data_IF_002309493568
#
_entry.id   IF_002309493568
#
_cell.length_a   1.000
_cell.length_b   1.000
_cell.length_c   1.000
_cell.angle_alpha   90.00
_cell.angle_beta   90.00
_cell.angle_gamma   90.00
#
_symmetry.space_group_name_H-M   'P 1'
#
loop_
_entity.id
_entity.type
_entity.pdbx_description
1 polymer ?
#
# COMPACT_ATOMS: atom_id res chain seq x y z
N UNK A 1 20.37 15.98 76.91
CA UNK A 1 20.91 15.93 75.35
C UNK A 1 19.79 15.49 74.42
N UNK A 2 20.12 15.57 73.52
CA UNK A 2 19.48 15.33 72.01
C UNK A 2 19.35 13.70 72.12
N UNK A 3 17.92 12.84 71.91
CA UNK A 3 17.92 12.02 71.72
C UNK A 3 18.80 11.01 71.33
N UNK A 4 18.73 9.81 71.36
CA UNK A 4 19.62 8.87 71.08
C UNK A 4 18.91 9.06 69.10
N UNK A 5 17.86 9.27 68.38
CA UNK A 5 16.96 8.79 67.83
C UNK A 5 17.57 10.35 67.31
N UNK A 6 17.25 11.47 67.89
CA UNK A 6 17.75 12.88 67.03
C UNK A 6 19.40 12.92 66.41
N UNK A 7 20.28 12.19 66.94
CA UNK A 7 21.50 12.14 66.80
C UNK A 7 21.92 11.10 65.90
N UNK A 8 20.91 9.80 65.77
CA UNK A 8 20.81 8.88 64.50
C UNK A 8 20.55 9.87 63.48
N UNK A 9 19.61 9.94 63.13
CA UNK A 9 18.81 10.96 62.22
C UNK A 9 19.67 12.19 61.73
N UNK A 10 19.95 12.95 62.78
CA UNK A 10 21.38 14.11 62.43
C UNK A 10 22.15 13.41 61.60
N UNK A 11 23.00 12.20 61.77
CA UNK A 11 23.97 12.01 61.02
C UNK A 11 23.53 11.22 60.01
N UNK A 12 22.61 10.21 59.79
CA UNK A 12 21.72 10.00 58.41
C UNK A 12 21.53 11.28 57.71
N UNK A 13 21.06 12.19 57.91
CA UNK A 13 20.68 13.51 57.30
C UNK A 13 19.33 13.53 56.87
N UNK A 14 19.02 14.48 56.62
CA UNK A 14 17.03 14.96 56.19
C UNK A 14 16.68 13.68 55.18
N UNK A 15 17.59 13.15 54.19
CA UNK A 15 17.24 12.75 53.22
C UNK A 15 16.80 11.18 53.50
N UNK A 16 17.02 10.84 54.95
CA UNK A 16 15.83 9.41 55.32
C UNK A 16 14.72 9.96 55.70
N UNK A 17 14.46 10.87 55.30
CA UNK A 17 12.87 11.11 55.45
C UNK A 17 11.93 11.57 54.10
N UNK A 18 12.47 11.27 52.65
CA UNK A 18 12.17 11.11 51.62
C UNK A 18 10.65 10.15 51.41
N UNK A 19 9.78 9.94 51.16
CA UNK A 19 8.46 9.42 51.85
C UNK A 19 8.82 7.67 50.92
N UNK A 20 9.53 7.49 50.25
CA UNK A 20 9.82 5.92 50.07
C UNK A 20 10.82 5.21 51.44
N UNK A 21 11.39 5.76 52.12
CA UNK A 21 12.28 5.13 53.42
C UNK A 21 11.70 5.86 54.24
N UNK A 22 10.82 5.51 55.23
CA UNK A 22 10.29 6.02 56.35
C UNK A 22 10.83 4.85 57.37
N UNK A 23 11.65 5.20 57.97
CA UNK A 23 12.21 4.51 58.80
C UNK A 23 11.51 4.63 60.07
N UNK A 24 11.12 3.60 60.82
CA UNK A 24 10.38 3.73 61.72
C UNK A 24 11.48 3.58 63.17
N UNK A 25 10.47 4.32 64.01
CA UNK A 25 11.06 4.27 65.50
C UNK A 25 11.24 3.17 66.09
N UNK A 26 10.74 1.73 65.54
CA UNK A 26 11.10 0.57 65.90
C UNK A 26 12.17 -0.06 65.63
N UNK A 27 12.17 0.11 63.69
CA UNK A 27 13.19 -0.09 63.17
C UNK A 27 14.62 0.32 63.27
N UNK A 28 14.90 1.34 64.10
CA UNK A 28 15.93 2.05 64.56
C UNK A 28 16.07 1.07 65.78
N UNK A 29 15.29 1.13 66.69
CA UNK A 29 15.04 0.51 68.11
C UNK A 29 15.80 -0.65 68.11
N UNK A 30 15.64 -1.89 67.30
CA UNK A 30 15.72 -3.28 66.99
C UNK A 30 17.48 -2.81 66.53
N UNK A 31 17.39 -2.16 65.12
CA UNK A 31 19.16 -1.63 64.98
C UNK A 31 19.62 -1.06 65.74
N UNK A 32 19.65 -0.59 66.59
CA UNK A 32 20.00 -0.24 68.18
C UNK A 32 20.16 -1.30 68.66
N UNK A 33 19.75 -1.98 69.55
CA UNK A 33 19.65 -3.13 70.29
C UNK A 33 20.38 -4.44 69.57
N UNK A 34 20.26 -4.61 68.21
CA UNK A 34 21.54 -5.06 67.91
C UNK A 34 23.42 -4.82 67.63
N UNK A 35 22.92 -3.31 67.15
CA UNK A 35 24.38 -2.61 67.22
C UNK A 35 25.17 -2.68 68.64
N UNK A 36 23.84 -2.30 70.18
CA UNK A 36 24.48 -2.73 71.63
C UNK A 36 25.16 -3.77 71.22
N UNK A 37 24.46 -5.15 71.25
CA UNK A 37 24.77 -6.50 71.63
C UNK A 37 25.73 -6.81 70.75
N UNK A 38 26.34 -6.08 69.18
CA UNK A 38 26.83 -6.69 68.86
C UNK A 38 28.80 -5.96 69.14
N UNK A 39 28.09 -4.76 69.63
CA UNK A 39 29.49 -3.80 70.80
C UNK A 39 29.93 -4.32 71.57
N UNK A 40 29.08 -4.75 72.87
CA UNK A 40 29.19 -5.27 73.55
C UNK A 40 29.83 -7.14 73.73
N UNK A 41 29.28 -7.88 72.97
CA UNK A 41 29.94 -8.71 72.08
C UNK A 41 31.20 -8.63 71.92
N UNK A 42 31.79 -7.55 71.15
CA UNK A 42 33.29 -7.47 70.79
C UNK A 42 33.98 -6.91 71.73
N UNK A 43 33.73 -6.48 72.68
CA UNK A 43 34.09 -6.40 73.89
C UNK A 43 34.98 -7.22 74.50
N UNK A 44 36.33 -6.89 75.10
CA UNK A 44 37.17 -7.76 75.80
C UNK A 44 36.59 -7.98 76.84
N UNK A 45 36.77 -9.48 77.42
CA UNK A 45 35.94 -9.95 78.43
C UNK A 45 35.91 -9.18 79.87
N UNK A 46 37.42 -8.51 79.93
CA UNK A 46 37.70 -7.78 81.38
C UNK A 46 36.51 -5.88 81.57
N UNK A 47 36.38 -5.98 79.94
CA UNK A 47 35.01 -4.77 80.12
C UNK A 47 33.47 -4.96 80.44
N UNK A 48 33.50 -6.63 80.19
CA UNK A 48 31.97 -6.91 81.08
C UNK A 48 32.07 -6.74 82.32
N UNK A 49 32.63 -6.50 83.12
CA UNK A 49 32.63 -6.07 84.93
C UNK A 49 31.46 -4.99 84.89
N UNK A 50 31.95 -4.12 84.13
CA UNK A 50 30.97 -2.77 84.00
C UNK A 50 29.51 -2.86 83.52
N UNK A 51 28.94 -4.25 83.20
CA UNK A 51 27.66 -4.58 82.96
C UNK A 51 26.86 -5.21 83.78
N UNK A 52 26.10 -5.12 83.82
CA UNK A 52 24.74 -6.30 85.22
C UNK A 52 25.12 -7.73 84.72
N UNK A 53 24.53 -8.67 85.35
CA UNK A 53 24.87 -9.74 85.39
C UNK A 53 23.84 -10.11 85.46
N UNK A 54 23.42 -10.95 84.37
CA UNK A 54 21.69 -12.14 84.83
C UNK A 54 22.14 -13.10 85.19
N UNK A 55 21.53 -13.62 86.49
CA UNK A 55 21.62 -14.88 87.55
C UNK A 55 20.87 -15.61 87.43
N UNK A 56 20.38 -17.24 86.95
CA UNK A 56 19.61 -17.87 86.39
C UNK A 56 20.10 -19.14 87.17
N UNK A 57 19.33 -19.46 88.37
CA UNK A 57 19.23 -20.39 89.15
C UNK A 57 18.51 -21.48 88.79
N UNK A 58 19.42 -22.49 88.67
CA UNK A 58 18.89 -23.34 88.04
C UNK A 58 19.59 -25.44 88.35
N UNK A 59 19.06 -26.30 88.12
CA UNK A 59 18.99 -28.18 88.68
C UNK A 59 20.22 -28.32 87.95
N UNK A 60 21.15 -28.70 88.17
CA UNK A 60 22.61 -29.03 87.79
C UNK A 60 22.07 -30.28 86.62
N UNK A 61 21.11 -31.23 87.18
CA UNK A 61 20.59 -32.32 86.28
C UNK A 61 19.80 -31.99 85.16
N UNK A 62 19.14 -31.22 85.57
CA UNK A 62 17.94 -30.61 84.23
C UNK A 62 18.95 -29.60 83.40
N UNK A 63 20.11 -28.55 83.84
CA UNK A 63 20.48 -28.16 82.77
C UNK A 63 19.54 -26.50 82.99
N UNK A 64 20.39 -25.54 82.14
CA UNK A 64 19.72 -24.60 81.71
C UNK A 64 19.83 -24.60 80.28
N UNK A 65 18.49 -23.89 79.03
CA UNK A 65 18.97 -23.56 77.73
C UNK A 65 20.11 -22.20 77.62
N UNK A 66 20.90 -22.53 77.05
CA UNK A 66 22.07 -20.96 76.42
C UNK A 66 21.33 -20.34 75.33
N UNK A 67 20.14 -19.52 75.79
CA UNK A 67 19.79 -18.12 75.66
C UNK A 67 21.03 -17.32 75.00
N UNK A 68 21.36 -17.56 74.19
CA UNK A 68 22.34 -16.12 73.05
C UNK A 68 23.44 -15.18 74.03
N UNK A 69 23.38 -15.58 75.32
CA UNK A 69 24.48 -14.39 76.13
C UNK A 69 25.39 -15.09 76.30
N UNK A 70 26.41 -14.25 76.29
CA UNK A 70 27.97 -14.53 76.42
C UNK A 70 27.82 -15.00 77.80
N UNK A 71 28.62 -16.31 78.61
CA UNK A 71 28.73 -16.88 79.67
C UNK A 71 29.75 -16.34 80.41
N UNK A 72 29.53 -15.72 81.55
CA UNK A 72 30.38 -14.86 82.17
C UNK A 72 31.45 -15.88 83.14
N UNK A 73 30.54 -16.77 83.59
CA UNK A 73 31.02 -17.58 85.19
C UNK A 73 29.04 -18.47 85.19
N UNK A 74 29.87 -19.91 85.68
CA UNK A 74 29.33 -20.84 85.73
C UNK A 74 29.30 -21.04 87.19
N UNK A 75 28.67 -20.67 88.65
CA UNK A 75 28.81 -21.48 89.45
C UNK A 75 27.61 -22.58 90.42
N UNK A 76 28.40 -23.45 91.71
CA UNK A 76 27.41 -24.44 91.96
C UNK A 76 27.76 -23.83 93.48
N UNK A 77 26.54 -23.96 93.98
CA UNK A 77 26.06 -24.03 95.87
C UNK A 77 26.69 -25.59 96.22
N UNK A 78 27.80 -25.93 96.97
CA UNK A 78 28.05 -26.32 97.95
C UNK A 78 27.77 -26.39 99.49
N UNK A 79 26.47 -25.95 99.81
CA UNK A 79 25.77 -25.84 101.16
C UNK A 79 25.93 -24.23 101.39
N UNK A 80 27.20 -24.16 101.48
CA UNK A 80 26.86 -22.34 102.20
C UNK A 80 27.15 -21.11 101.61
N UNK A 81 27.98 -21.65 100.35
CA UNK A 81 28.36 -20.84 99.21
C UNK A 81 28.35 -21.26 98.07
N UNK A 82 28.74 -20.32 96.81
CA UNK A 82 28.84 -20.96 95.38
C UNK A 82 30.84 -20.73 94.86
N UNK A 83 30.75 -21.56 94.35
CA UNK A 83 32.21 -22.21 93.84
C UNK A 83 32.21 -21.89 92.48
N UNK A 84 32.64 -21.41 91.75
CA UNK A 84 33.15 -20.79 89.82
C UNK A 84 33.32 -22.82 90.10
N UNK A 85 32.85 -23.18 88.52
CA UNK A 85 33.28 -23.93 87.99
C UNK A 85 33.94 -24.14 86.65
N UNK A 86 35.15 -24.91 86.28
CA UNK A 86 35.86 -25.11 85.26
C UNK A 86 34.48 -25.33 84.30
N UNK A 87 35.20 -24.72 82.95
CA UNK A 87 34.44 -25.52 81.81
C UNK A 87 35.25 -26.75 81.31
N UNK A 88 34.73 -27.81 80.84
CA UNK A 88 34.94 -29.63 80.45
C UNK A 88 34.60 -29.26 78.97
N UNK A 89 35.35 -30.28 78.51
CA UNK A 89 34.10 -30.29 76.62
C UNK A 89 33.50 -31.81 76.97
N UNK A 90 32.31 -31.48 76.32
CA UNK A 90 31.25 -32.17 76.47
C UNK A 90 31.07 -33.81 76.96
N UNK A 91 32.64 -34.20 76.29
CA UNK A 91 33.37 -35.61 76.02
C UNK A 91 33.62 -35.94 76.93
N UNK A 92 34.36 -35.04 78.00
CA UNK A 92 34.79 -35.31 79.37
C UNK A 92 33.30 -35.16 80.50
N UNK A 93 32.38 -34.93 79.89
CA UNK A 93 31.24 -35.19 81.31
C UNK A 93 30.75 -36.75 81.63
N UNK A 94 30.95 -37.97 81.10
CA UNK A 94 31.58 -39.19 81.85
C UNK A 94 32.35 -39.57 82.64
N UNK A 95 33.65 -39.07 82.31
CA UNK A 95 34.37 -39.05 83.31
C UNK A 95 34.57 -38.27 84.70
N UNK A 96 33.84 -37.23 84.19
CA UNK A 96 33.69 -35.83 85.33
C UNK A 96 32.80 -36.59 86.06
N UNK A 97 31.66 -37.03 85.99
CA UNK A 97 31.10 -37.52 86.57
C UNK A 97 30.80 -38.94 87.48
N UNK A 98 31.86 -39.80 87.34
CA UNK A 98 32.22 -41.24 87.58
C UNK A 98 32.92 -40.76 88.81
N UNK A 99 32.80 -40.99 90.19
CA UNK A 99 33.24 -40.85 91.49
C UNK A 99 34.60 -41.72 91.67
N UNK A 100 34.99 -42.57 90.32
CA UNK A 100 36.25 -43.51 90.60
C UNK A 100 37.39 -42.78 89.41
N UNK A 101 36.67 -42.00 88.71
CA UNK A 101 37.92 -41.31 87.77
C UNK A 101 38.71 -40.51 88.20
N UNK A 102 40.05 -40.07 87.80
CA UNK A 102 41.29 -38.82 88.13
C UNK A 102 40.29 -37.66 87.81
N UNK A 103 39.32 -37.59 86.88
CA UNK A 103 38.99 -36.43 86.37
C UNK A 103 37.12 -35.91 87.59
N UNK A 104 37.53 -36.58 88.44
CA UNK A 104 36.07 -37.13 88.86
C UNK A 104 36.05 -35.21 90.03
N UNK A 105 34.61 -34.40 88.99
CA UNK A 105 34.54 -33.22 89.70
C UNK A 105 33.61 -33.61 91.04
N UNK A 106 34.13 -33.00 91.66
CA UNK A 106 33.44 -32.98 93.36
C UNK A 106 32.83 -31.79 93.60
N UNK A 107 32.21 -32.20 94.75
CA UNK A 107 31.28 -30.42 95.19
C UNK A 107 32.31 -29.29 95.42
N UNK A 108 33.66 -29.90 95.69
CA UNK A 108 34.80 -28.63 96.01
C UNK A 108 35.36 -28.16 94.86
N UNK A 109 35.02 -28.79 93.56
CA UNK A 109 36.18 -28.94 92.31
C UNK A 109 34.71 -28.98 90.79
N UNK A 110 33.87 -28.43 91.23
CA UNK A 110 33.10 -28.61 90.62
C UNK A 110 33.20 -28.15 88.75
N UNK A 111 32.24 -28.60 87.53
CA UNK A 111 32.55 -28.64 86.46
C UNK A 111 31.74 -28.19 85.77
N UNK A 112 31.92 -27.74 84.80
CA UNK A 112 30.29 -27.48 84.01
C UNK A 112 30.74 -27.52 81.76
N UNK A 113 29.42 -28.37 81.35
CA UNK A 113 29.83 -28.46 79.89
C UNK A 113 28.90 -27.83 79.34
N UNK A 114 28.93 -27.86 78.24
CA UNK A 114 27.52 -27.52 77.30
C UNK A 114 27.78 -28.58 75.98
N UNK A 115 26.65 -28.96 76.98
CA UNK A 115 26.02 -30.44 76.27
C UNK A 115 25.17 -29.77 74.38
N UNK A 116 25.73 -30.32 73.64
CA UNK A 116 25.38 -29.88 71.84
C UNK A 116 23.56 -30.68 72.03
N UNK A 117 22.40 -30.64 72.49
CA UNK A 117 21.46 -30.78 71.97
C UNK A 117 20.87 -30.61 70.64
N UNK A 118 19.43 -30.27 70.76
CA UNK A 118 18.88 -29.66 69.48
C UNK A 118 19.76 -28.38 68.74
N UNK A 119 20.06 -28.72 67.68
CA UNK A 119 20.75 -27.36 66.84
C UNK A 119 20.20 -25.88 67.69
N UNK A 120 18.65 -26.16 67.93
CA UNK A 120 18.16 -24.48 68.21
C UNK A 120 18.11 -24.38 70.29
N UNK A 121 19.07 -25.34 70.81
CA UNK A 121 19.26 -25.23 72.10
C UNK A 121 20.34 -25.74 72.88
N UNK A 122 21.59 -25.47 72.77
CA UNK A 122 22.77 -26.14 73.84
C UNK A 122 22.35 -25.23 75.11
N UNK A 123 22.75 -26.83 75.89
CA UNK A 123 22.01 -27.13 77.45
C UNK A 123 23.29 -27.45 78.24
N UNK A 124 23.80 -25.84 78.74
CA UNK A 124 24.41 -25.99 80.24
C UNK A 124 24.24 -26.58 81.15
N UNK A 125 25.11 -27.65 81.11
CA UNK A 125 24.97 -29.00 82.39
C UNK A 125 25.95 -28.51 83.54
N UNK A 126 26.22 -28.92 84.90
CA UNK A 126 27.11 -28.54 86.06
C UNK A 126 26.50 -30.25 86.76
N UNK A 127 28.74 -30.40 86.86
CA UNK A 127 29.40 -31.96 87.53
C UNK A 127 29.59 -31.59 89.09
N UNK A 128 29.22 -31.87 90.29
CA UNK A 128 28.79 -33.58 89.93
C UNK A 128 27.26 -33.52 90.11
N UNK A 129 26.36 -34.23 89.73
CA UNK A 129 24.90 -33.96 89.63
C UNK A 129 24.39 -34.80 91.09
N UNK A 130 23.63 -33.06 91.77
CA UNK A 130 22.83 -33.09 93.29
C UNK A 130 21.95 -32.71 92.95
N UNK A 131 20.49 -33.40 92.68
CA UNK A 131 19.47 -32.96 92.92
C UNK A 131 19.11 -31.93 93.49
N UNK A 132 19.81 -31.61 94.76
CA UNK A 132 19.54 -30.78 95.88
C UNK A 132 20.10 -29.31 96.12
N UNK A 133 21.23 -29.17 94.78
CA UNK A 133 22.03 -27.84 94.97
C UNK A 133 21.87 -27.62 93.71
N UNK A 134 21.25 -25.72 93.90
CA UNK A 134 21.12 -25.77 92.56
C UNK A 134 22.76 -24.93 91.91
N UNK A 135 22.53 -24.95 91.05
CA UNK A 135 23.69 -24.45 89.55
C UNK A 135 23.54 -23.25 89.63
N UNK A 136 24.68 -21.67 89.42
CA UNK A 136 23.74 -20.57 89.14
C UNK A 136 24.44 -20.23 87.46
N UNK A 137 23.75 -20.08 86.43
CA UNK A 137 24.54 -19.18 85.60
C UNK A 137 24.78 -17.79 85.65
N UNK A 138 25.71 -17.32 84.99
CA UNK A 138 26.33 -16.16 85.39
C UNK A 138 26.29 -15.15 84.05
N UNK A 139 25.58 -14.83 83.45
CA UNK A 139 25.26 -14.53 81.86
C UNK A 139 25.51 -13.04 81.84
N UNK A 140 26.02 -12.44 80.88
CA UNK A 140 26.16 -10.58 80.69
C UNK A 140 24.40 -10.06 80.56
N UNK A 141 24.12 -9.39 81.08
CA UNK A 141 23.23 -8.45 81.13
C UNK A 141 22.83 -7.47 80.08
N UNK A 142 22.65 -7.72 79.00
CA UNK A 142 22.19 -7.09 78.11
C UNK A 142 21.17 -5.68 78.06
N UNK A 143 21.63 -4.49 78.34
CA UNK A 143 20.50 -4.13 78.77
C UNK A 143 19.69 -3.21 77.67
N UNK A 144 18.43 -3.33 77.52
CA UNK A 144 17.50 -2.62 76.73
C UNK A 144 17.56 -0.86 76.42
N UNK A 145 18.12 -0.59 75.58
CA UNK A 145 17.53 0.84 75.90
C UNK A 145 16.69 1.89 75.00
N UNK A 146 16.00 2.55 75.50
CA UNK A 146 15.02 3.04 74.78
C UNK A 146 15.45 4.72 73.84
N UNK A 147 15.60 4.62 72.34
CA UNK A 147 16.39 5.19 71.30
C UNK A 147 15.54 7.06 71.87
N UNK A 148 14.10 6.98 72.06
CA UNK A 148 13.11 7.50 72.09
C UNK A 148 13.97 9.19 73.74
N UNK A 149 14.93 8.73 74.19
CA UNK A 149 15.31 9.14 75.61
C UNK A 149 16.69 9.69 75.19
N UNK A 150 17.50 10.16 76.09
CA UNK A 150 18.81 10.50 75.66
C UNK A 150 19.32 10.04 77.06
N UNK A 151 19.55 8.53 77.18
CA UNK A 151 19.65 8.38 78.84
C UNK A 151 20.58 7.11 78.33
N UNK A 152 21.71 6.79 78.68
CA UNK A 152 22.78 5.99 78.06
C UNK A 152 22.66 4.96 78.83
N UNK A 153 23.08 3.59 78.60
CA UNK A 153 23.22 2.70 79.35
C UNK A 153 24.04 2.71 80.74
N UNK A 154 23.36 2.82 82.07
CA UNK A 154 24.42 2.96 83.31
C UNK A 154 25.51 2.08 83.24
N UNK A 155 26.76 2.65 83.32
CA UNK A 155 28.52 2.22 83.40
C UNK A 155 28.43 2.05 81.88
N UNK A 156 28.14 2.30 80.77
CA UNK A 156 28.57 2.05 79.86
C UNK A 156 30.09 2.80 79.53
N UNK A 157 30.95 2.59 79.10
CA UNK A 157 32.36 3.34 78.72
C UNK A 157 32.05 4.10 77.75
N UNK A 158 32.05 5.80 78.09
CA UNK A 158 31.93 6.71 77.44
C UNK A 158 32.47 6.55 75.82
N UNK A 159 33.80 6.11 75.53
CA UNK A 159 34.41 6.04 74.52
C UNK A 159 33.79 5.45 73.60
N UNK A 160 32.52 4.21 73.92
CA UNK A 160 32.10 3.18 73.37
C UNK A 160 30.45 3.68 72.98
N UNK A 161 30.10 4.64 73.87
CA UNK A 161 28.31 5.01 73.62
C UNK A 161 28.01 5.46 71.87
N UNK A 162 29.31 5.67 71.17
CA UNK A 162 28.72 6.33 70.26
C UNK A 162 28.80 4.73 68.95
N UNK A 163 29.25 4.28 69.49
CA UNK A 163 29.03 3.04 68.51
C UNK A 163 28.38 2.38 68.31
N UNK A 164 26.98 2.02 68.94
CA UNK A 164 25.83 1.20 68.95
C UNK A 164 24.69 2.54 67.47
N UNK A 165 24.96 3.61 68.17
CA UNK A 165 24.56 5.19 66.98
C UNK A 165 25.11 4.67 65.52
N UNK A 166 26.83 4.89 65.49
CA UNK A 166 27.20 4.72 64.01
C UNK A 166 26.94 3.07 63.32
N UNK A 167 26.58 2.24 64.27
CA UNK A 167 26.24 0.78 63.84
C UNK A 167 24.88 1.17 63.15
N UNK A 168 23.85 1.90 64.10
CA UNK A 168 22.59 2.31 63.32
C UNK A 168 22.93 2.40 61.94
N UNK A 169 23.17 3.80 62.23
CA UNK A 169 23.80 4.78 61.16
C UNK A 169 24.08 4.01 59.51
N UNK A 170 24.97 2.72 59.94
CA UNK A 170 25.54 2.03 58.49
C UNK A 170 24.61 0.94 58.13
N UNK A 171 23.72 0.64 58.79
CA UNK A 171 22.46 -0.31 58.55
C UNK A 171 21.31 0.32 57.72
N UNK A 172 21.31 1.34 58.60
CA UNK A 172 20.07 2.59 57.56
C UNK A 172 20.53 2.83 56.38
N UNK A 173 22.64 3.48 55.66
CA UNK A 173 23.01 3.38 54.83
C UNK A 173 22.50 2.13 53.82
N UNK A 174 23.03 1.24 54.42
CA UNK A 174 23.01 -0.18 53.61
C UNK A 174 21.48 -0.34 52.98
N UNK A 175 20.60 -0.39 53.73
CA UNK A 175 19.39 -0.48 53.55
C UNK A 175 18.72 0.53 52.48
N UNK A 176 18.96 2.13 52.72
CA UNK A 176 19.08 3.09 51.77
C UNK A 176 19.66 2.53 50.68
N UNK A 177 21.05 1.73 50.10
CA UNK A 177 21.35 1.62 48.95
C UNK A 177 20.56 0.22 48.19
N UNK A 178 19.81 -0.86 49.36
CA UNK A 178 19.10 -1.64 48.65
C UNK A 178 18.08 -1.35 47.85
N UNK A 179 17.18 -0.40 48.66
CA UNK A 179 16.23 -0.05 48.08
C UNK A 179 15.85 1.07 46.93
N UNK A 180 17.11 1.86 47.15
CA UNK A 180 17.37 2.60 45.05
C UNK A 180 17.91 1.51 44.73
N UNK A 181 19.14 0.18 44.74
CA UNK A 181 18.98 -0.96 43.66
C UNK A 181 17.73 -1.19 43.46
N UNK A 182 16.96 -2.05 44.35
CA UNK A 182 15.70 -2.25 43.73
C UNK A 182 14.63 -1.27 42.90
N UNK A 183 14.50 -0.20 43.31
CA UNK A 183 13.96 0.95 42.42
C UNK A 183 14.70 1.41 41.15
N UNK A 184 15.94 0.65 41.07
CA UNK A 184 16.60 1.10 39.94
C UNK A 184 16.23 -0.30 38.75
N UNK A 185 16.22 -1.34 39.50
CA UNK A 185 15.60 -2.50 38.64
C UNK A 185 14.12 -2.71 38.32
N UNK A 186 13.41 -1.90 39.15
CA UNK A 186 12.25 -2.19 38.85
C UNK A 186 12.11 -1.12 37.21
N UNK A 187 12.89 0.28 37.77
CA UNK A 187 12.81 1.11 36.02
C UNK A 187 13.21 -0.14 34.86
N UNK A 188 13.85 -0.50 35.09
CA UNK A 188 14.94 -1.57 34.30
C UNK A 188 13.61 -2.40 33.46
N UNK A 189 13.26 -3.02 34.54
CA UNK A 189 11.62 -3.83 34.54
C UNK A 189 10.67 -3.40 34.00
N UNK A 190 10.25 -2.26 33.84
CA UNK A 190 9.21 -1.33 33.42
C UNK A 190 9.80 -1.40 31.48
N UNK A 191 11.40 -0.78 31.84
CA UNK A 191 11.56 -0.90 30.07
C UNK A 191 11.46 -2.49 29.51
N UNK A 192 12.08 -3.27 30.00
CA UNK A 192 12.78 -4.40 29.25
C UNK A 192 11.33 -5.67 29.45
N UNK A 193 10.88 -5.67 30.48
CA UNK A 193 10.01 -6.84 30.54
C UNK A 193 8.74 -7.30 30.82
N UNK A 194 7.88 -6.02 30.92
CA UNK A 194 6.85 -5.59 30.98
C UNK A 194 5.95 -4.11 30.47
N UNK A 195 6.76 -3.47 29.23
CA UNK A 195 6.18 -2.70 28.88
C UNK A 195 6.68 -2.18 27.40
N UNK A 196 7.40 -1.03 27.67
CA UNK A 196 7.73 -0.05 26.69
C UNK A 196 8.28 -0.57 25.59
N UNK A 197 9.54 -1.46 25.57
CA UNK A 197 10.14 -2.29 24.52
C UNK A 197 9.27 -2.99 23.47
N UNK A 198 8.57 -4.60 24.48
CA UNK A 198 7.68 -5.16 23.68
C UNK A 198 6.76 -4.20 23.09
N UNK A 199 5.87 -3.42 23.63
CA UNK A 199 4.63 -2.38 22.98
C UNK A 199 5.50 -1.24 21.65
N UNK A 200 6.30 -0.89 21.90
CA UNK A 200 7.15 -0.54 21.04
C UNK A 200 7.63 -0.75 19.68
N UNK A 201 8.18 -2.03 19.58
CA UNK A 201 8.11 -3.14 18.38
C UNK A 201 6.51 -3.28 17.98
N UNK A 202 5.38 -4.18 19.03
CA UNK A 202 4.26 -3.90 18.38
C UNK A 202 3.61 -2.55 17.53
N UNK A 203 4.10 -1.43 17.92
CA UNK A 203 3.78 -0.09 17.50
C UNK A 203 4.77 0.21 16.13
N UNK A 204 6.06 -0.61 15.64
CA UNK A 204 6.50 -0.16 14.72
C UNK A 204 5.75 -0.34 13.18
N UNK A 205 5.42 0.67 12.73
CA UNK A 205 4.50 0.46 11.55
C UNK A 205 5.31 -0.42 10.20
N UNK A 206 4.09 -1.42 9.87
CA UNK A 206 4.69 -2.66 8.73
C UNK A 206 4.18 -1.66 7.55
N UNK A 207 4.97 -1.04 6.43
CA UNK A 207 4.39 -0.67 4.73
C UNK A 207 3.82 -2.22 3.95
N UNK A 208 2.77 -1.85 4.32
CA UNK A 208 1.88 -2.73 3.40
C UNK A 208 1.27 -1.82 2.35
N UNK A 209 1.56 -1.78 1.14
CA UNK A 209 1.27 -0.84 -0.08
C UNK A 209 -0.21 -1.14 -0.29
N UNK A 210 -1.68 0.17 0.08
CA UNK A 210 -2.77 -0.66 -0.45
C UNK A 210 -2.77 -1.38 -2.25
N UNK A 211 -3.87 -2.76 -1.86
CA UNK A 211 -4.03 -2.97 -3.40
C UNK A 211 -4.45 -2.18 -4.11
N UNK A 212 -3.57 -1.72 -5.74
CA UNK A 212 -4.73 -1.25 -6.67
C UNK A 212 -5.76 -1.65 -6.99
N UNK A 213 -6.82 -0.49 -7.16
CA UNK A 213 -8.44 -0.67 -7.77
C UNK A 213 -7.70 -1.00 -9.53
N UNK A 214 -8.74 -2.11 -9.62
CA UNK A 214 -8.76 -2.72 -11.40
C UNK A 214 -9.83 -1.80 -12.27
N UNK A 215 -9.38 -0.86 -13.33
CA UNK A 215 -10.23 -0.14 -14.08
C UNK A 215 -10.71 -1.57 -14.99
N UNK A 216 -11.77 -1.16 -15.44
CA UNK A 216 -12.39 -2.37 -16.80
C UNK A 216 -12.06 -1.83 -17.52
N UNK A 217 -11.29 -2.61 -19.02
CA UNK A 217 -10.66 -2.13 -20.28
C UNK A 217 -11.82 -1.20 -20.89
N UNK A 218 -11.75 -0.40 -21.69
CA UNK A 218 -12.66 0.87 -22.37
C UNK A 218 -12.90 -0.09 -24.17
N UNK A 219 -14.28 -0.62 -23.98
CA UNK A 219 -14.63 -1.06 -25.45
C UNK A 219 -15.41 -0.61 -25.94
N UNK A 220 -14.86 0.29 -27.25
CA UNK A 220 -15.76 0.79 -28.37
C UNK A 220 -16.40 0.72 -29.08
N UNK A 221 -17.95 1.13 -29.17
CA UNK A 221 -18.34 0.50 -30.89
C UNK A 221 -17.55 0.20 -31.82
N UNK A 222 -18.20 -1.04 -32.46
CA UNK A 222 -17.30 -1.11 -34.38
C UNK A 222 -18.01 0.38 -35.13
N UNK A 223 -16.74 0.65 -35.97
CA UNK A 223 -17.04 1.98 -36.94
C UNK A 223 -18.46 0.90 -37.91
N UNK A 224 -19.39 1.75 -38.36
CA UNK A 224 -20.40 1.59 -39.42
C UNK A 224 -19.70 1.09 -40.53
N UNK A 225 -19.72 -0.25 -41.06
CA UNK A 225 -19.31 -0.60 -42.34
C UNK A 225 -20.25 0.12 -43.50
N UNK A 226 -20.58 0.63 -44.03
CA UNK A 226 -21.45 0.98 -45.10
C UNK A 226 -20.98 1.00 -47.16
N UNK A 227 -21.04 -0.48 -47.08
CA UNK A 227 -20.83 -0.48 -48.84
C UNK A 227 -21.94 0.13 -49.45
N UNK A 228 -21.29 1.45 -50.17
CA UNK A 228 -22.17 2.44 -51.09
C UNK A 228 -22.53 1.81 -52.44
N UNK A 229 -23.40 1.18 -52.27
CA UNK A 229 -23.86 0.24 -53.85
C UNK A 229 -24.54 1.40 -54.55
N UNK A 230 -23.41 1.83 -55.88
CA UNK A 230 -24.06 2.00 -56.70
C UNK A 230 -24.35 1.07 -57.73
N UNK A 231 -25.67 1.02 -57.99
CA UNK A 231 -26.48 0.54 -59.22
C UNK A 231 -26.40 1.05 -60.74
N UNK A 232 -25.52 0.82 -61.56
CA UNK A 232 -25.22 1.73 -63.07
C UNK A 232 -27.00 1.87 -63.30
N UNK A 233 -27.30 3.01 -63.98
CA UNK A 233 -28.20 2.81 -64.61
C UNK A 233 -28.65 2.04 -66.24
N UNK A 234 -27.80 0.96 -65.88
CA UNK A 234 -28.19 0.41 -67.28
C UNK A 234 -27.29 0.77 -68.38
N UNK A 235 -27.14 0.24 -69.77
CA UNK A 235 -26.55 0.63 -70.43
C UNK A 235 -26.84 1.79 -70.85
N UNK A 236 -26.29 2.70 -71.60
CA UNK A 236 -26.18 4.35 -72.09
C UNK A 236 -26.98 4.08 -73.31
N UNK A 237 -27.96 4.64 -73.89
CA UNK A 237 -28.76 4.53 -75.23
C UNK A 237 -27.77 4.65 -76.32
N UNK A 238 -28.07 3.86 -77.43
CA UNK A 238 -26.82 3.95 -78.69
C UNK A 238 -26.62 5.20 -79.12
N UNK A 239 -25.72 5.58 -79.58
CA UNK A 239 -25.26 7.17 -80.33
C UNK A 239 -26.12 7.32 -81.19
N UNK A 240 -26.27 5.91 -82.23
CA UNK A 240 -26.58 5.76 -83.14
C UNK A 240 -28.10 5.47 -83.70
N UNK A 241 -28.66 6.70 -84.67
CA UNK A 241 -30.44 6.09 -84.75
C UNK A 241 -29.62 5.26 -86.05
N UNK A 242 -29.90 3.70 -86.36
CA UNK A 242 -30.02 3.38 -87.48
C UNK A 242 -31.10 3.34 -87.99
N UNK A 243 -31.25 4.11 -89.59
CA UNK A 243 -32.31 4.36 -90.41
C UNK A 243 -32.05 2.81 -91.21
N UNK A 244 -32.77 1.84 -91.13
CA UNK A 244 -33.07 0.62 -91.93
C UNK A 244 -33.30 1.12 -93.43
N UNK A 245 -34.18 2.03 -93.55
CA UNK A 245 -34.81 2.54 -94.57
C UNK A 245 -33.61 3.49 -95.50
N UNK A 246 -32.78 3.51 -96.84
CA UNK A 246 -32.38 4.26 -97.72
C UNK A 246 -32.81 4.98 -98.35
N UNK A 247 -32.03 6.50 -98.28
CA UNK A 247 -33.12 7.98 -99.17
C UNK A 247 -33.65 7.51 -100.81
N UNK A 248 -34.55 8.12 -100.86
CA UNK A 248 -35.26 7.21 -101.94
C UNK A 248 -34.55 8.17 -103.27
N UNK A 249 -34.31 7.55 -104.55
CA UNK A 249 -33.30 8.23 -105.22
C UNK A 249 -34.44 8.20 -106.65
N UNK A 250 -34.81 9.10 -107.21
CA UNK A 250 -35.41 9.76 -108.48
C UNK A 250 -34.39 9.00 -109.68
N UNK A 251 -35.30 8.47 -110.06
CA UNK A 251 -35.03 7.29 -111.62
C UNK A 251 -35.73 8.34 -112.45
N UNK A 252 -35.67 9.01 -113.22
CA UNK A 252 -36.68 9.59 -114.57
C UNK A 252 -36.12 8.98 -115.82
N UNK A 253 -37.44 8.43 -116.06
CA UNK A 253 -37.45 8.44 -117.91
C UNK A 253 -36.75 9.50 -119.07
N UNK A 254 -35.54 8.92 -119.73
CA UNK A 254 -35.39 9.21 -121.06
C UNK A 254 -36.21 9.38 -121.91
N UNK A 255 -36.63 10.41 -122.15
CA UNK A 255 -36.91 11.01 -123.90
C UNK A 255 -36.32 10.95 -124.84
N UNK A 256 -36.17 10.36 -126.02
CA UNK A 256 -35.46 10.36 -127.37
C UNK A 256 -36.36 10.68 -128.65
N UNK A 257 -36.27 12.07 -129.01
CA UNK A 257 -37.05 12.36 -130.30
C UNK A 257 -36.59 12.53 -131.85
N UNK A 258 -37.19 11.14 -132.34
CA UNK A 258 -36.87 11.01 -133.82
C UNK A 258 -37.34 12.01 -134.44
N UNK A 259 -36.46 12.39 -135.33
CA UNK A 259 -36.81 13.84 -136.49
C UNK A 259 -36.81 12.87 -137.83
N UNK A 260 -36.01 12.17 -138.11
CA UNK A 260 -36.02 11.19 -139.36
C UNK A 260 -36.88 10.91 -140.10
N UNK A 261 -38.14 10.48 -139.57
CA UNK A 261 -39.38 10.27 -140.45
C UNK A 261 -40.17 11.44 -140.44
N UNK A 262 -40.25 12.60 -139.97
CA UNK A 262 -40.73 13.90 -140.12
C UNK A 262 -39.72 14.40 -141.70
N UNK A 263 -38.70 14.63 -141.84
CA UNK A 263 -37.77 15.21 -142.10
C UNK A 263 -37.65 14.31 -143.73
N UNK A 264 -38.12 12.97 -143.38
CA UNK A 264 -37.21 12.25 -144.87
C UNK A 264 -39.05 12.62 -145.74
N UNK A 265 -40.37 12.70 -145.09
CA UNK A 265 -41.37 13.29 -145.09
C UNK A 265 -41.53 14.46 -146.48
N UNK A 266 -41.10 15.41 -145.38
CA UNK A 266 -40.93 16.94 -146.08
C UNK A 266 -39.59 16.50 -147.01
N UNK A 267 -38.69 16.22 -147.06
CA UNK A 267 -38.06 16.13 -148.02
C UNK A 267 -38.33 15.58 -149.41
N UNK A 268 -39.09 14.01 -148.97
CA UNK A 268 -39.84 13.75 -150.71
C UNK A 268 -40.93 14.84 -151.23
N UNK A 269 -41.48 15.07 -150.67
CA UNK A 269 -42.54 15.71 -150.67
C UNK A 269 -42.36 17.45 -151.44
N UNK A 270 -40.70 18.02 -150.85
CA UNK A 270 -40.50 19.21 -151.73
C UNK A 270 -39.83 18.89 -153.24
N UNK A 271 -39.34 16.92 -152.80
CA UNK A 271 -38.42 16.86 -154.21
C UNK A 271 -39.24 16.28 -155.12
N UNK A 272 -40.57 16.46 -154.93
CA UNK A 272 -42.29 16.45 -156.26
C UNK A 272 -42.43 17.59 -156.82
N UNK A 273 -42.34 18.49 -156.20
CA UNK A 273 -42.33 19.63 -155.94
C UNK A 273 -41.72 20.59 -157.17
N UNK A 274 -40.66 20.29 -156.29
CA UNK A 274 -39.47 21.39 -157.24
C UNK A 274 -38.08 20.58 -158.22
N UNK A 275 -38.50 19.37 -158.16
CA UNK A 275 -36.65 18.61 -159.13
C UNK A 275 -37.18 16.98 -159.87
N UNK A 276 -38.29 17.23 -160.13
CA UNK A 276 -39.02 16.32 -161.44
C UNK A 276 -38.90 15.04 -160.71
N UNK A 277 -39.19 14.94 -159.27
CA UNK A 277 -40.02 13.87 -159.05
C UNK A 277 -41.08 13.05 -159.28
N UNK A 278 -41.24 13.13 -160.40
CA UNK A 278 -42.40 12.67 -161.38
C UNK A 278 -42.30 12.16 -162.79
N UNK A 279 -40.60 12.74 -163.31
CA UNK A 279 -40.44 11.63 -164.43
C UNK A 279 -40.23 12.68 -165.48
N UNK A 280 -39.11 13.22 -165.41
CA UNK A 280 -38.31 14.23 -166.34
C UNK A 280 -39.13 15.94 -166.79
N UNK A 281 -40.44 15.77 -165.35
CA UNK A 281 -41.08 17.09 -165.48
C UNK A 281 -41.76 17.55 -163.77
N UNK A 282 -41.25 18.74 -163.28
CA UNK A 282 -41.82 18.83 -161.83
C UNK A 282 -43.37 19.12 -162.10
N UNK A 283 -43.77 19.31 -160.74
CA UNK A 283 -45.67 19.61 -160.70
C UNK A 283 -45.38 21.14 -161.18
N UNK A 284 -44.67 21.58 -160.81
CA UNK A 284 -44.45 23.24 -161.36
C UNK A 284 -44.23 23.64 -162.73
N UNK A 285 -43.22 22.57 -163.56
CA UNK A 285 -42.92 22.88 -164.81
C UNK A 285 -45.00 21.96 -165.52
N UNK A 286 -45.37 20.87 -165.38
CA UNK A 286 -46.11 20.13 -165.37
C UNK A 286 -47.28 21.56 -165.23
N UNK A 287 -47.63 22.30 -164.37
CA UNK A 287 -48.90 22.75 -164.58
C UNK A 287 -48.61 24.07 -165.57
N UNK A 288 -47.17 24.89 -165.87
CA UNK A 288 -46.88 26.00 -166.68
C UNK A 288 -46.91 25.19 -167.83
N UNK A 289 -47.13 23.91 -168.51
CA UNK A 289 -47.49 23.36 -169.62
C UNK A 289 -48.50 23.21 -170.00
N UNK A 290 -49.69 23.56 -168.74
CA UNK A 290 -51.54 23.32 -168.93
C UNK A 290 -51.70 21.70 -168.69
N UNK A 291 -50.68 20.87 -168.49
CA UNK A 291 -51.04 19.33 -168.34
C UNK A 291 -51.60 19.36 -167.06
N UNK A 292 -52.58 19.70 -166.64
CA UNK A 292 -53.48 19.71 -164.97
C UNK A 292 -53.92 18.48 -164.93
N UNK A 293 -54.11 17.08 -165.73
CA UNK A 293 -54.59 16.30 -164.78
C UNK A 293 -52.54 15.29 -164.79
N UNK A 294 -51.76 15.89 -165.06
CA UNK A 294 -50.34 15.00 -164.35
C UNK A 294 -50.36 16.38 -163.29
N UNK A 295 -50.55 17.47 -163.18
CA UNK A 295 -49.91 18.22 -162.01
C UNK A 295 -50.68 17.46 -160.79
N UNK A 296 -52.57 17.10 -160.99
CA UNK A 296 -53.19 16.85 -160.12
C UNK A 296 -52.83 15.51 -159.61
N UNK A 297 -51.85 14.34 -160.36
CA UNK A 297 -51.37 13.29 -159.55
C UNK A 297 -50.29 13.81 -158.33
N UNK A 298 -49.54 14.66 -158.97
CA UNK A 298 -48.25 14.95 -158.37
C UNK A 298 -48.74 15.89 -157.17
N UNK A 299 -49.62 16.60 -157.33
CA UNK A 299 -50.14 17.22 -156.02
C UNK A 299 -50.84 16.17 -154.86
N UNK A 300 -51.20 14.89 -155.34
CA UNK A 300 -51.61 13.85 -154.67
C UNK A 300 -50.32 13.20 -153.94
N UNK A 301 -49.38 12.99 -154.72
CA UNK A 301 -48.35 12.67 -153.92
C UNK A 301 -47.53 13.08 -152.78
N UNK A 302 -47.47 14.57 -153.27
CA UNK A 302 -46.76 15.50 -152.47
C UNK A 302 -48.14 15.73 -151.12
N UNK A 303 -49.07 15.59 -151.40
CA UNK A 303 -50.47 15.75 -150.08
C UNK A 303 -50.40 14.22 -149.40
N UNK A 304 -50.18 13.33 -149.96
CA UNK A 304 -49.55 11.62 -148.74
C UNK A 304 -48.21 11.85 -148.08
N UNK A 305 -47.43 12.73 -148.59
CA UNK A 305 -45.92 12.89 -148.02
C UNK A 305 -46.13 13.59 -147.01
N UNK A 306 -46.62 15.23 -147.09
CA UNK A 306 -47.23 15.93 -146.26
C UNK A 306 -48.26 15.19 -144.82
N UNK A 307 -49.29 14.17 -145.11
CA UNK A 307 -49.96 13.27 -144.90
C UNK A 307 -49.06 12.46 -143.44
N UNK A 308 -47.68 11.94 -144.64
CA UNK A 308 -46.64 11.02 -143.67
C UNK A 308 -46.17 11.87 -142.75
N UNK A 309 -45.63 13.20 -142.74
CA UNK A 309 -44.85 13.81 -141.90
C UNK A 309 -46.41 14.06 -140.15
N UNK A 310 -47.42 14.64 -140.77
CA UNK A 310 -48.42 14.95 -140.39
C UNK A 310 -48.86 13.65 -139.20
N UNK A 311 -48.56 12.58 -139.62
CA UNK A 311 -48.89 11.20 -139.10
C UNK A 311 -47.85 11.06 -137.91
N UNK A 312 -46.15 11.36 -138.28
CA UNK A 312 -45.31 11.33 -137.72
C UNK A 312 -45.48 12.47 -136.33
N UNK A 313 -45.45 13.61 -136.63
CA UNK A 313 -45.74 14.42 -135.38
C UNK A 313 -47.05 13.97 -134.64
N UNK A 314 -47.67 13.59 -134.69
CA UNK A 314 -49.01 13.32 -134.42
C UNK A 314 -48.48 11.47 -132.92
N UNK A 315 -47.35 10.92 -133.66
CA UNK A 315 -46.81 9.55 -132.91
C UNK A 315 -46.01 10.18 -132.17
N UNK A 316 -44.94 11.28 -132.48
CA UNK A 316 -44.02 11.87 -131.37
C UNK A 316 -44.61 12.74 -130.45
N UNK A 317 -45.85 13.07 -130.68
CA UNK A 317 -46.79 13.68 -129.47
C UNK A 317 -47.57 13.13 -128.96
N UNK A 318 -47.83 11.46 -129.13
CA UNK A 318 -48.33 11.02 -128.41
C UNK A 318 -47.03 10.17 -127.39
N UNK A 319 -46.17 9.89 -128.19
CA UNK A 319 -45.05 9.57 -127.22
C UNK A 319 -44.36 10.63 -125.78
N UNK A 320 -44.54 11.81 -126.72
CA UNK A 320 -44.51 12.70 -125.47
C UNK A 320 -45.44 12.66 -124.29
N UNK A 321 -47.12 12.61 -124.31
CA UNK A 321 -47.89 12.25 -123.78
C UNK A 321 -47.69 11.38 -122.90
N UNK A 322 -46.91 10.24 -123.05
CA UNK A 322 -46.65 8.95 -122.24
C UNK A 322 -45.52 9.40 -122.00
N UNK A 323 -44.61 9.92 -122.08
CA UNK A 323 -43.31 10.33 -121.57
C UNK A 323 -43.15 11.29 -120.55
N UNK A 324 -44.78 12.16 -120.66
CA UNK A 324 -45.21 13.06 -119.47
C UNK A 324 -46.15 12.24 -118.30
N UNK A 325 -46.62 11.07 -118.68
CA UNK A 325 -47.32 10.34 -117.76
C UNK A 325 -46.43 9.38 -116.97
N UNK A 326 -45.14 8.58 -117.65
CA UNK A 326 -44.04 8.36 -117.01
C UNK A 326 -43.67 8.95 -115.94
N UNK A 327 -43.08 10.00 -116.24
CA UNK A 327 -42.70 11.48 -115.57
C UNK A 327 -43.53 11.58 -113.88
N UNK A 328 -44.97 12.02 -114.18
CA UNK A 328 -45.80 12.16 -113.16
C UNK A 328 -46.11 10.65 -112.32
N UNK A 329 -45.87 9.56 -112.66
CA UNK A 329 -45.82 8.52 -111.94
C UNK A 329 -44.54 8.35 -111.41
N UNK A 330 -43.31 8.31 -112.31
CA UNK A 330 -42.43 8.59 -111.47
C UNK A 330 -42.60 9.62 -110.21
N UNK A 331 -42.52 10.43 -110.64
CA UNK A 331 -42.71 11.93 -109.36
C UNK A 331 -44.07 11.27 -108.35
N UNK A 332 -44.56 10.48 -108.44
CA UNK A 332 -45.90 9.94 -108.03
C UNK A 332 -44.71 8.86 -106.79
N UNK A 333 -44.22 8.04 -107.20
CA UNK A 333 -44.08 7.13 -106.28
C UNK A 333 -42.68 7.60 -105.82
N UNK A 334 -41.60 8.04 -105.82
CA UNK A 334 -40.47 9.16 -105.56
C UNK A 334 -41.48 10.25 -104.05
N UNK A 335 -42.51 11.18 -104.30
CA UNK A 335 -43.63 11.57 -103.08
C UNK A 335 -43.52 10.62 -102.31
N UNK A 336 -44.46 9.70 -102.43
CA UNK A 336 -44.81 8.71 -101.71
C UNK A 336 -43.58 7.74 -100.88
N UNK A 337 -42.54 7.04 -101.70
CA UNK A 337 -41.73 7.01 -100.91
C UNK A 337 -40.47 7.46 -99.85
N UNK A 338 -40.29 9.41 -100.26
CA UNK A 338 -40.38 10.01 -99.46
C UNK A 338 -41.22 10.41 -98.18
N UNK A 339 -42.32 10.38 -98.52
CA UNK A 339 -43.10 10.32 -97.28
C UNK A 339 -43.41 9.34 -95.98
N UNK A 340 -42.88 8.02 -96.68
CA UNK A 340 -42.76 6.64 -96.19
C UNK A 340 -41.31 7.00 -95.17
N UNK A 341 -40.08 7.58 -95.97
CA UNK A 341 -39.18 7.83 -95.28
C UNK A 341 -38.88 8.76 -94.26
N UNK A 342 -39.83 9.86 -94.47
CA UNK A 342 -40.11 10.99 -93.25
C UNK A 342 -40.93 10.62 -92.59
N UNK A 343 -41.87 9.52 -92.30
CA UNK A 343 -42.57 8.99 -91.28
C UNK A 343 -41.87 8.14 -90.34
N UNK A 344 -40.83 7.23 -90.73
CA UNK A 344 -40.15 6.33 -90.42
C UNK A 344 -38.84 7.39 -89.87
N UNK A 345 -38.29 7.93 -89.88
CA UNK A 345 -37.36 9.08 -89.52
C UNK A 345 -37.97 9.97 -88.45
N UNK A 346 -39.47 10.30 -88.44
CA UNK A 346 -39.87 10.61 -87.33
C UNK A 346 -40.43 9.62 -86.70
N UNK A 347 -40.62 8.33 -86.09
CA UNK A 347 -40.80 7.52 -85.58
C UNK A 347 -39.49 6.88 -84.63
N UNK A 348 -38.51 6.83 -85.43
CA UNK A 348 -36.77 6.26 -84.74
C UNK A 348 -36.35 8.08 -84.17
N UNK A 349 -37.02 8.96 -84.15
CA UNK A 349 -36.06 10.31 -83.73
C UNK A 349 -37.39 10.05 -82.52
N UNK A 350 -38.76 10.01 -82.31
CA UNK A 350 -39.17 9.87 -81.04
C UNK A 350 -38.95 8.93 -80.34
N UNK A 351 -38.79 7.29 -80.78
CA UNK A 351 -38.38 6.37 -80.04
C UNK A 351 -36.88 6.48 -79.33
N UNK A 352 -35.73 7.21 -80.41
CA UNK A 352 -34.60 7.82 -79.15
C UNK A 352 -34.88 8.94 -78.28
N UNK A 353 -35.93 9.57 -78.74
CA UNK A 353 -36.43 10.67 -77.16
C UNK A 353 -36.71 10.40 -76.41
N UNK A 354 -37.75 9.10 -76.37
CA UNK A 354 -38.00 8.55 -75.12
C UNK A 354 -37.12 7.59 -74.50
N UNK A 355 -36.57 6.61 -75.19
CA UNK A 355 -35.46 6.17 -74.61
C UNK A 355 -33.59 7.06 -73.94
N UNK A 356 -33.66 7.99 -74.38
CA UNK A 356 -33.47 9.37 -73.92
C UNK A 356 -33.99 9.77 -72.06
N UNK A 357 -35.23 10.00 -72.47
CA UNK A 357 -35.90 10.54 -71.17
C UNK A 357 -35.98 9.49 -70.12
N UNK A 358 -35.87 8.03 -70.83
CA UNK A 358 -36.24 7.12 -69.34
C UNK A 358 -34.84 6.90 -69.00
N UNK A 359 -33.76 6.89 -69.63
CA UNK A 359 -32.14 6.56 -69.36
C UNK A 359 -31.88 7.94 -68.05
N UNK A 360 -32.37 9.28 -68.28
CA UNK A 360 -32.82 10.07 -67.33
C UNK A 360 -33.12 10.07 -66.46
N UNK A 361 -34.76 9.58 -66.23
CA UNK A 361 -34.92 9.03 -65.07
C UNK A 361 -34.24 8.48 -64.10
N UNK A 362 -34.07 7.24 -65.19
CA UNK A 362 -32.97 6.33 -63.69
C UNK A 362 -31.85 6.99 -63.11
N UNK A 363 -31.10 7.81 -63.80
CA UNK A 363 -29.95 8.33 -63.72
C UNK A 363 -30.33 8.75 -62.49
N UNK A 364 -31.85 9.97 -62.27
CA UNK A 364 -32.03 10.68 -61.50
C UNK A 364 -32.34 9.50 -59.94
N UNK A 365 -33.26 8.98 -60.54
CA UNK A 365 -33.36 7.82 -59.45
C UNK A 365 -32.13 7.68 -58.64
N UNK A 366 -31.13 6.68 -59.51
CA UNK A 366 -30.08 6.28 -58.90
C UNK A 366 -29.22 7.17 -57.87
N UNK A 367 -29.11 8.68 -58.64
CA UNK A 367 -28.57 9.69 -57.46
C UNK A 367 -29.31 9.96 -56.45
N UNK A 368 -30.84 9.64 -56.52
CA UNK A 368 -31.92 9.79 -55.23
C UNK A 368 -31.02 8.82 -54.36
N UNK A 369 -31.32 7.59 -54.83
CA UNK A 369 -30.85 6.57 -54.02
C UNK A 369 -29.63 6.42 -53.24
N UNK A 370 -28.35 7.11 -54.00
CA UNK A 370 -27.15 7.68 -53.46
C UNK A 370 -27.04 8.48 -52.51
N UNK A 371 -27.92 9.59 -52.78
CA UNK A 371 -28.15 10.97 -51.99
C UNK A 371 -28.36 10.34 -50.56
N UNK A 372 -29.66 9.21 -50.92
CA UNK A 372 -30.28 8.59 -49.55
C UNK A 372 -29.20 8.00 -48.46
N UNK A 373 -28.45 7.29 -49.06
CA UNK A 373 -27.53 6.13 -48.26
C UNK A 373 -26.45 7.24 -48.00
N UNK A 374 -25.76 7.99 -48.40
CA UNK A 374 -25.33 9.02 -47.93
C UNK A 374 -25.34 9.90 -47.25
N UNK A 375 -26.56 10.40 -46.89
CA UNK A 375 -27.39 10.81 -46.01
C UNK A 375 -27.89 9.61 -44.78
N UNK A 376 -27.68 8.56 -44.99
CA UNK A 376 -27.54 7.82 -43.83
C UNK A 376 -26.68 7.42 -43.27
N UNK A 377 -25.92 6.76 -44.07
CA UNK A 377 -23.88 6.71 -43.60
C UNK A 377 -23.99 8.02 -42.69
N UNK A 378 -23.99 9.14 -42.82
CA UNK A 378 -23.44 10.40 -42.08
C UNK A 378 -24.41 10.57 -40.92
N UNK A 379 -25.74 10.40 -40.37
CA UNK A 379 -26.37 9.66 -39.68
C UNK A 379 -25.91 8.83 -38.45
N UNK A 380 -25.26 7.30 -39.28
CA UNK A 380 -25.01 6.70 -38.54
C UNK A 380 -23.53 7.05 -37.48
N UNK A 381 -22.74 7.79 -38.95
CA UNK A 381 -21.34 7.90 -38.19
C UNK A 381 -21.28 9.20 -37.25
N UNK A 382 -22.23 9.85 -37.41
CA UNK A 382 -22.80 11.35 -36.18
C UNK A 382 -23.16 10.11 -34.78
N UNK A 383 -23.86 9.67 -35.01
CA UNK A 383 -24.01 8.32 -33.90
C UNK A 383 -23.68 7.78 -33.28
N UNK A 384 -22.33 6.75 -34.46
CA UNK A 384 -21.25 6.68 -33.80
C UNK A 384 -20.23 7.42 -32.61
N UNK A 385 -19.89 8.66 -33.52
CA UNK A 385 -19.05 9.72 -32.85
C UNK A 385 -19.64 9.83 -31.31
N UNK A 386 -20.85 10.40 -31.51
CA UNK A 386 -21.45 10.45 -30.24
C UNK A 386 -21.80 9.49 -29.01
N UNK A 387 -21.62 7.81 -29.48
CA UNK A 387 -21.53 6.74 -28.67
C UNK A 387 -20.45 6.79 -28.09
N UNK A 388 -19.26 6.85 -29.17
CA UNK A 388 -17.67 7.22 -28.50
C UNK A 388 -17.34 8.08 -28.02
N UNK A 389 -17.92 9.07 -28.00
CA UNK A 389 -17.46 10.09 -27.13
C UNK A 389 -18.06 10.21 -25.81
N UNK A 390 -19.35 9.60 -25.68
CA UNK A 390 -20.10 9.02 -24.11
C UNK A 390 -18.90 8.22 -23.82
N UNK A 391 -18.62 6.99 -24.26
CA UNK A 391 -17.93 6.13 -23.62
C UNK A 391 -16.76 6.51 -23.16
N UNK A 392 -15.81 7.57 -23.94
CA UNK A 392 -14.55 8.23 -23.49
C UNK A 392 -14.68 8.91 -22.15
N UNK A 393 -16.00 9.83 -22.58
CA UNK A 393 -15.72 10.50 -20.78
C UNK A 393 -16.72 9.45 -20.01
N UNK A 394 -17.24 8.74 -20.11
CA UNK A 394 -17.46 7.96 -18.60
C UNK A 394 -16.33 7.10 -18.37
N UNK A 395 -15.11 6.22 -19.04
CA UNK A 395 -14.10 6.17 -18.76
C UNK A 395 -13.44 7.04 -18.72
N UNK A 396 -12.92 8.15 -18.88
CA UNK A 396 -12.40 9.33 -18.27
C UNK A 396 -12.68 9.61 -17.07
N UNK A 397 -14.17 9.69 -16.62
CA UNK A 397 -14.47 9.57 -15.65
C UNK A 397 -14.31 8.74 -14.02
N UNK A 398 -14.65 7.38 -14.59
CA UNK A 398 -14.44 6.49 -13.64
C UNK A 398 -13.14 6.11 -13.47
N UNK A 399 -12.13 6.48 -14.28
CA UNK A 399 -10.40 6.28 -14.24
C UNK A 399 -10.42 7.71 -13.41
N UNK A 400 -10.74 8.78 -13.45
CA UNK A 400 -10.39 10.19 -12.34
C UNK A 400 -10.70 9.45 -10.87
N UNK A 401 -12.25 8.49 -10.79
CA UNK A 401 -12.47 8.69 -9.69
C UNK A 401 -11.79 7.30 -9.09
N UNK A 402 -11.94 6.10 -9.85
CA UNK A 402 -10.46 5.30 -9.21
C UNK A 402 -9.14 5.47 -8.66
N UNK A 403 -8.58 7.15 -9.59
CA UNK A 403 -7.53 7.33 -8.88
C UNK A 403 -7.98 8.11 -7.61
N UNK A 404 -8.64 8.76 -7.73
CA UNK A 404 -9.27 9.57 -6.59
C UNK A 404 -9.18 8.64 -5.43
N UNK A 405 -10.21 7.10 -5.37
CA UNK A 405 -10.16 6.03 -3.99
C UNK A 405 -8.12 5.78 -4.11
N UNK A 406 -7.52 5.50 -4.94
CA UNK A 406 -6.58 5.14 -4.89
C UNK A 406 -6.00 6.04 -3.56
N UNK A 407 -5.34 7.18 -4.72
CA UNK A 407 -5.02 8.13 -3.75
C UNK A 407 -5.45 8.17 -2.23
N UNK A 408 -6.84 8.71 -1.89
CA UNK A 408 -7.57 8.47 -0.38
C UNK A 408 -7.02 7.52 0.41
N UNK A 409 -7.18 6.05 0.00
CA UNK A 409 -6.63 4.53 0.36
C UNK A 409 -5.12 4.61 0.50
N UNK A 410 -4.06 5.79 -0.22
CA UNK A 410 -3.19 5.84 -0.23
C UNK A 410 -2.68 7.02 1.08
N UNK A 411 -3.76 8.24 1.12
CA UNK A 411 -3.20 9.09 2.54
C UNK A 411 -4.01 8.40 3.82
N UNK A 412 -4.81 7.66 3.69
CA UNK A 412 -5.06 7.05 5.20
C UNK A 412 -4.41 5.89 5.57
N UNK A 413 -3.46 4.94 4.76
CA UNK A 413 -1.89 4.51 4.61
C UNK A 413 -1.00 5.39 5.56
N UNK A 414 -1.18 6.22 4.54
CA UNK A 414 0.23 7.05 5.46
C UNK A 414 -0.16 7.17 6.37
N UNK A 415 -1.16 8.07 6.50
CA UNK A 415 -1.58 8.69 8.31
C UNK A 415 -1.68 7.41 9.60
N UNK A 416 -2.18 6.40 8.75
CA UNK A 416 -2.10 5.30 10.06
C UNK A 416 -0.55 5.30 10.54
N UNK A 417 0.30 5.32 9.45
CA UNK A 417 1.82 4.49 9.56
C UNK A 417 2.55 5.89 10.20
N UNK A 418 2.27 7.09 10.00
CA UNK A 418 2.67 8.62 10.37
C UNK A 418 2.03 8.18 12.19
N UNK A 419 1.00 7.76 12.46
CA UNK A 419 0.40 8.04 13.68
C UNK A 419 0.95 6.79 15.07
N UNK A 420 1.12 5.37 13.95
CA UNK A 420 1.92 4.31 14.51
C UNK A 420 3.62 4.93 14.89
N UNK A 421 4.03 5.81 14.16
CA UNK A 421 5.60 5.95 14.27
C UNK A 421 5.18 6.85 15.09
N UNK A 422 4.69 8.01 15.54
CA UNK A 422 4.09 8.75 16.86
C UNK A 422 4.41 7.98 18.22
N UNK A 423 3.33 7.35 17.89
CA UNK A 423 3.43 6.21 19.16
C UNK A 423 4.82 5.44 19.67
N UNK A 424 4.95 5.20 18.27
CA UNK A 424 6.32 4.46 18.63
C UNK A 424 7.54 5.71 19.62
N UNK A 425 7.66 6.89 18.66
CA UNK A 425 8.45 7.66 19.04
C UNK A 425 8.32 8.28 20.85
N UNK A 426 6.96 8.54 20.92
CA UNK A 426 6.74 8.49 22.32
C UNK A 426 7.59 7.85 23.23
N UNK A 427 6.96 5.99 23.00
CA UNK A 427 7.39 5.13 23.57
C UNK A 427 8.98 5.30 23.94
N UNK A 428 9.73 5.47 22.89
CA UNK A 428 11.11 5.20 22.98
C UNK A 428 11.55 6.76 23.74
N UNK A 429 10.87 8.23 23.95
CA UNK A 429 11.23 8.43 24.50
C UNK A 429 10.95 8.55 26.07
N UNK A 430 9.74 8.22 26.55
CA UNK A 430 9.62 7.74 27.79
C UNK A 430 10.86 6.49 28.58
N UNK A 431 10.93 5.52 27.16
CA UNK A 431 11.82 4.40 27.79
C UNK A 431 13.46 5.62 28.62
N UNK A 432 13.68 6.32 27.61
CA UNK A 432 14.98 7.36 27.52
C UNK A 432 14.89 7.96 29.15
N UNK A 433 13.12 8.38 29.39
CA UNK A 433 13.32 9.48 30.82
C UNK A 433 13.45 8.03 31.77
N UNK A 434 12.80 7.00 31.68
CA UNK A 434 13.15 5.58 32.95
C UNK A 434 14.56 5.71 32.82
N UNK A 435 15.06 5.36 31.76
CA UNK A 435 16.81 5.29 31.66
C UNK A 435 17.30 6.05 32.52
N UNK A 436 17.36 7.46 32.44
CA UNK A 436 17.88 8.49 33.05
C UNK A 436 17.46 8.57 34.41
N UNK A 437 16.03 8.43 34.69
CA UNK A 437 15.75 7.85 36.09
C UNK A 437 16.68 6.29 36.76
N UNK A 438 17.21 5.63 36.51
CA UNK A 438 17.55 4.21 36.78
C UNK A 438 18.86 4.87 37.19
N UNK A 439 19.35 5.69 36.50
CA UNK A 439 21.01 6.28 36.35
C UNK A 439 21.07 7.02 37.56
N UNK A 440 20.18 7.45 38.20
CA UNK A 440 19.68 8.41 39.02
C UNK A 440 19.80 7.92 40.14
N UNK A 441 18.89 5.98 40.40
CA UNK A 441 18.54 5.36 41.61
C UNK A 441 20.23 5.02 41.94
N UNK A 442 20.98 4.38 40.31
CA UNK A 442 22.17 3.99 40.70
C UNK A 442 23.28 4.81 41.58
N UNK A 443 23.20 6.24 40.98
CA UNK A 443 24.09 6.88 41.59
C UNK A 443 23.31 7.03 43.42
N UNK A 444 22.55 7.58 43.60
CA UNK A 444 21.56 7.44 45.20
C UNK A 444 22.55 6.20 45.67
N UNK A 445 22.38 4.80 45.29
CA UNK A 445 22.74 3.61 46.04
C UNK A 445 24.53 3.42 46.05
N UNK A 446 25.48 3.88 44.81
CA UNK A 446 26.69 4.38 45.06
C UNK A 446 27.00 4.89 46.42
N UNK A 447 26.06 6.62 46.29
CA UNK A 447 26.61 7.40 47.39
C UNK A 447 26.17 6.79 48.58
N UNK A 448 25.09 6.11 49.03
CA UNK A 448 24.37 5.66 50.27
C UNK A 448 25.51 4.38 50.57
N UNK A 449 26.28 3.78 49.45
CA UNK A 449 27.48 2.84 50.03
C UNK A 449 28.61 3.72 50.42
N UNK A 450 29.15 4.49 49.91
CA UNK A 450 30.26 5.52 50.30
C UNK A 450 30.19 5.74 51.74
N UNK A 451 28.63 6.49 51.90
CA UNK A 451 28.35 6.46 53.26
C UNK A 451 28.79 5.42 54.19
N UNK A 452 28.22 4.79 54.09
CA UNK A 452 27.98 3.41 55.07
C UNK A 452 29.48 3.04 55.35
N UNK A 453 30.22 3.04 54.04
CA UNK A 453 31.68 2.72 54.23
C UNK A 453 32.71 3.84 55.06
N UNK A 454 32.32 4.98 54.79
CA UNK A 454 32.88 6.27 55.62
C UNK A 454 32.63 5.38 57.23
N UNK A 455 31.27 5.06 57.46
CA UNK A 455 30.54 5.08 59.35
C UNK A 455 31.57 3.76 59.62
N UNK A 456 31.28 2.86 58.21
CA UNK A 456 32.13 1.41 59.14
C UNK A 456 33.92 2.05 59.68
N UNK A 457 34.71 2.65 58.31
CA UNK A 457 35.41 2.84 59.10
C UNK A 457 35.68 4.03 59.98
N UNK A 458 34.63 4.41 60.27
CA UNK A 458 34.81 6.01 61.67
C UNK A 458 34.77 4.06 62.60
N UNK A 459 33.19 3.16 62.98
CA UNK A 459 33.27 2.49 63.79
C UNK A 459 34.58 1.73 63.93
N UNK A 460 35.70 1.03 62.60
CA UNK A 460 36.62 0.19 63.37
C UNK A 460 37.70 1.23 63.84
N UNK A 461 38.07 2.50 63.63
CA UNK A 461 38.82 3.00 64.03
C UNK A 461 38.25 3.60 65.86
N UNK A 462 37.16 3.42 66.05
CA UNK A 462 36.65 4.20 67.71
C UNK A 462 36.85 2.69 68.49
N UNK A 463 36.53 1.13 67.76
CA UNK A 463 36.99 0.23 68.08
C UNK A 463 38.34 -0.09 68.60
N UNK A 464 39.30 0.28 67.73
CA UNK A 464 41.00 0.03 67.61
C UNK A 464 41.37 0.91 68.54
N UNK A 465 40.69 2.36 68.69
CA UNK A 465 41.66 3.08 69.91
C UNK A 465 40.96 2.68 71.07
N UNK A 466 39.65 2.18 71.59
CA UNK A 466 39.15 1.57 72.42
C UNK A 466 39.98 0.76 73.01
N UNK A 467 40.02 -0.84 72.15
CA UNK A 467 41.24 -1.92 72.03
C UNK A 467 42.37 -1.38 72.55
N UNK A 468 43.00 -0.22 72.27
CA UNK A 468 44.25 -0.30 72.38
C UNK A 468 44.02 0.53 74.08
N UNK A 469 43.35 1.50 74.01
CA UNK A 469 43.18 2.21 75.87
C UNK A 469 43.44 0.99 76.50
N UNK A 470 42.15 -0.29 76.73
CA UNK A 470 42.34 -0.98 77.28
C UNK A 470 43.51 -1.95 77.65
N UNK A 471 44.54 -2.40 76.78
CA UNK A 471 45.71 -2.98 76.68
C UNK A 471 46.77 -1.89 77.73
N UNK A 472 46.90 -0.32 77.13
CA UNK A 472 47.27 0.38 78.02
C UNK A 472 47.16 0.58 79.59
N UNK A 473 45.70 0.55 79.56
CA UNK A 473 45.18 0.29 81.48
C UNK A 473 45.42 -0.93 81.74
N UNK A 474 45.48 -2.18 81.51
CA UNK A 474 45.89 -3.73 82.30
C UNK A 474 47.45 -3.57 82.36
N UNK A 475 48.59 -2.71 81.46
CA UNK A 475 49.86 -2.46 81.98
C UNK A 475 49.80 -1.76 83.37
N UNK A 476 48.76 -0.97 84.06
CA UNK A 476 49.07 -0.59 85.15
C UNK A 476 48.28 -0.99 86.45
N UNK A 477 48.74 -1.86 86.49
CA UNK A 477 48.23 -2.68 88.03
C UNK A 477 48.50 -2.31 89.16
N UNK A 478 47.90 -1.59 89.58
CA UNK A 478 48.25 -0.22 90.94
C UNK A 478 48.55 -1.15 91.89
N UNK A 479 47.65 -2.67 92.23
CA UNK A 479 48.05 -3.20 93.31
C UNK A 479 49.30 -4.04 92.90
N UNK A 480 50.40 -4.12 91.88
CA UNK A 480 51.87 -4.64 91.47
C UNK A 480 53.05 -4.00 91.96
N UNK A 481 52.95 -2.57 91.89
CA UNK A 481 53.83 -1.22 92.30
C UNK A 481 54.77 -1.36 91.34
N UNK A 482 54.81 -1.70 90.24
CA UNK A 482 55.23 -1.33 89.22
C UNK A 482 55.04 -1.59 87.62
N UNK A 483 55.21 -0.91 86.70
CA UNK A 483 55.30 -1.39 85.51
C UNK A 483 55.54 -2.91 85.10
N UNK A 484 54.53 -3.69 84.38
CA UNK A 484 54.69 -5.07 84.04
C UNK A 484 55.30 -4.94 82.59
#
# INVERSE_FOLDING_TARGET
MATIQARIEGRVGEAASGDDIVFTTTQMQDAYDHGLRAVIATMPEKAWKYFGRNRIDFLPLVGTPLLTGKIVSVLRRNGTYYRPCTMIDADMAGPAADSRSIHYASGFTPVYYVESGSFSNPMLKVLPEDGSKAARLVSLAIPTVDITTDTIVPHFPDELEELPEIYVVIWIKQREMGVARRSSQDELEAITSSGYLAAFESDLPTFVPPKAPSISTLTLPSVPSSVLAYTSAGDEPDDTITMTTSLPTYTGPVFTYDQSTISDALTQAKDMMDNSGLGSTDVEAIITAKHLDEARVGMEAIKTELTRAQTSIQDERAQLQEFVEKIREALGKFTGEATVYQAELAKEVAEARADVQAYTAKMQDNRNILDKDIAQYREDLNKYQRQSTALINEFAQKSTATVAEYQALVQEVVGEFQSKLSKASARLQEAQIRLQTMQSFDQKSIAALNEAKMFQAEFDKKLGEYKTQLVKDAKFCPECGGKV
#
